data_IF_933839484202
#
_entry.id   IF_933839484202
#
_cell.length_a   1.000
_cell.length_b   1.000
_cell.length_c   1.000
_cell.angle_alpha   90.00
_cell.angle_beta   90.00
_cell.angle_gamma   90.00
#
_symmetry.space_group_name_H-M   'P 1'
#
loop_
_entity.id
_entity.type
_entity.pdbx_description
1 polymer ?
#
# COMPACT_ATOMS: atom_id res chain seq x y z
N UNK A 1 -3.12 8.33 2.66
CA UNK A 1 -4.24 8.28 4.01
C UNK A 1 -4.77 6.78 4.04
N UNK A 2 -4.41 6.41 4.88
CA UNK A 2 -5.15 4.69 5.52
C UNK A 2 -6.80 4.94 5.88
N UNK A 3 -7.67 3.67 5.44
CA UNK A 3 -8.88 3.49 6.29
C UNK A 3 -8.81 2.52 7.01
N UNK A 4 -9.19 2.09 8.11
CA UNK A 4 -9.46 0.96 8.70
C UNK A 4 -11.01 0.48 8.37
N UNK A 5 -11.21 -1.19 7.92
CA UNK A 5 -12.28 -1.34 7.51
C UNK A 5 -12.78 -2.73 8.51
N UNK A 6 -13.26 -2.62 9.59
CA UNK A 6 -13.95 -3.82 9.88
C UNK A 6 -15.05 -4.36 9.69
N UNK A 7 -16.12 -3.62 8.55
CA UNK A 7 -17.51 -3.83 8.33
C UNK A 7 -18.11 -3.70 7.16
N UNK A 8 -18.50 -3.81 6.21
CA UNK A 8 -18.84 -3.58 5.20
C UNK A 8 -19.96 -2.60 4.92
N UNK A 9 -20.96 -3.12 5.87
CA UNK A 9 -22.01 -2.51 6.35
C UNK A 9 -22.10 -0.93 7.05
N UNK A 10 -21.00 -0.60 6.96
CA UNK A 10 -20.61 0.83 7.86
C UNK A 10 -20.43 1.74 7.12
N UNK A 11 -19.77 1.20 5.60
CA UNK A 11 -19.25 1.76 4.25
C UNK A 11 -20.78 2.68 3.89
N UNK A 12 -21.58 1.12 3.47
CA UNK A 12 -22.82 1.83 3.20
C UNK A 12 -23.78 3.09 3.94
N UNK A 13 -23.47 2.59 5.59
CA UNK A 13 -24.13 4.08 6.30
C UNK A 13 -23.41 5.26 6.18
N UNK A 14 -21.84 5.32 5.75
CA UNK A 14 -21.26 6.44 5.56
C UNK A 14 -22.13 7.03 4.27
N UNK A 15 -21.98 6.31 3.20
CA UNK A 15 -22.10 6.76 2.15
C UNK A 15 -23.88 7.39 1.81
N UNK A 16 -24.87 6.75 2.53
CA UNK A 16 -26.05 7.16 2.61
C UNK A 16 -26.06 8.21 3.46
N UNK A 17 -25.70 8.58 4.36
CA UNK A 17 -25.67 9.45 5.50
C UNK A 17 -24.51 10.60 5.76
N UNK A 18 -23.15 10.83 5.14
CA UNK A 18 -22.00 11.10 4.65
C UNK A 18 -23.06 12.93 3.90
N UNK A 19 -22.09 13.92 4.29
CA UNK A 19 -22.73 14.72 3.71
C UNK A 19 -21.36 15.76 3.40
N UNK A 20 -20.88 16.07 2.01
CA UNK A 20 -20.14 16.86 1.90
C UNK A 20 -19.80 18.22 2.52
N UNK A 21 -19.30 18.71 3.15
CA UNK A 21 -19.14 19.95 3.75
C UNK A 21 -18.45 21.01 3.14
N UNK A 22 -18.88 22.04 2.82
CA UNK A 22 -18.23 23.46 2.31
C UNK A 22 -17.24 23.87 2.96
N UNK A 23 -16.31 24.19 2.64
CA UNK A 23 -15.24 24.87 3.02
C UNK A 23 -15.25 26.41 3.14
N UNK A 24 -16.33 26.58 2.26
CA UNK A 24 -16.36 28.05 2.05
C UNK A 24 -17.07 28.78 3.35
N UNK A 25 -16.92 30.08 4.01
CA UNK A 25 -17.40 30.81 4.53
C UNK A 25 -16.60 30.33 5.91
N UNK A 26 -15.61 29.88 6.15
CA UNK A 26 -14.91 29.74 7.69
C UNK A 26 -13.87 30.70 8.10
N UNK A 27 -13.94 31.15 8.81
CA UNK A 27 -12.98 32.53 9.56
C UNK A 27 -11.32 32.53 9.04
N UNK A 28 -10.92 33.71 8.96
CA UNK A 28 -9.36 33.44 8.88
C UNK A 28 -8.66 33.40 10.26
N UNK A 29 -9.24 32.23 11.18
CA UNK A 29 -8.60 32.28 12.30
C UNK A 29 -8.11 30.88 12.77
N UNK A 30 -7.03 30.51 13.91
CA UNK A 30 -6.74 29.24 13.76
C UNK A 30 -8.34 28.14 13.85
N UNK A 31 -9.41 28.68 14.49
CA UNK A 31 -10.86 27.91 14.87
C UNK A 31 -11.02 27.68 13.13
N UNK A 32 -11.24 28.58 12.61
CA UNK A 32 -11.45 28.60 11.16
C UNK A 32 -10.26 27.40 10.45
N UNK A 33 -9.11 27.41 10.76
CA UNK A 33 -8.06 26.34 9.80
C UNK A 33 -8.20 25.57 10.62
N UNK A 34 -8.60 24.69 12.06
CA UNK A 34 -9.06 23.74 12.66
C UNK A 34 -10.50 22.86 11.97
N UNK A 35 -11.31 23.90 12.04
CA UNK A 35 -12.53 23.44 11.24
C UNK A 35 -12.55 22.88 10.10
N UNK A 36 -11.49 23.79 8.79
CA UNK A 36 -11.04 23.28 7.64
C UNK A 36 -10.56 22.28 7.35
N UNK A 37 -9.50 21.86 8.40
CA UNK A 37 -8.88 20.68 8.06
C UNK A 37 -10.28 19.39 8.80
N UNK A 38 -11.12 19.64 9.79
CA UNK A 38 -11.61 18.39 10.02
C UNK A 38 -13.10 18.04 9.10
N UNK A 39 -13.28 19.24 8.14
CA UNK A 39 -14.61 19.48 6.70
C UNK A 39 -13.50 18.29 5.59
N UNK A 40 -11.92 19.00 5.41
CA UNK A 40 -11.39 17.96 4.73
C UNK A 40 -11.24 16.89 4.93
N UNK A 41 -11.17 16.58 6.30
CA UNK A 41 -10.51 14.92 6.79
C UNK A 41 -11.86 14.01 6.45
N UNK A 42 -13.42 14.73 7.00
CA UNK A 42 -14.43 14.33 6.63
C UNK A 42 -14.92 14.14 5.58
N UNK A 43 -14.84 15.22 4.14
CA UNK A 43 -14.90 14.98 2.92
C UNK A 43 -14.32 13.81 2.60
N UNK A 44 -12.88 13.64 2.77
CA UNK A 44 -11.63 12.68 2.18
C UNK A 44 -12.22 11.30 2.68
N UNK A 45 -12.94 11.27 3.64
CA UNK A 45 -13.46 10.01 4.11
C UNK A 45 -14.93 9.54 3.47
N UNK A 46 -15.82 10.52 3.25
CA UNK A 46 -16.61 9.87 2.36
C UNK A 46 -16.29 9.77 0.99
N UNK A 47 -15.53 10.88 0.20
CA UNK A 47 -15.13 10.10 -1.12
C UNK A 47 -14.59 8.51 -1.06
N UNK A 48 -13.39 8.26 -0.06
CA UNK A 48 -12.99 6.82 0.05
C UNK A 48 -13.71 6.01 0.44
N UNK A 49 -15.03 6.24 0.81
CA UNK A 49 -16.07 5.45 1.29
C UNK A 49 -17.11 4.58 0.39
N UNK A 50 -17.28 6.26 -0.73
CA UNK A 50 -18.08 5.79 -1.66
C UNK A 50 -16.99 4.67 -3.10
N UNK A 51 -15.76 5.54 -3.08
CA UNK A 51 -14.73 4.83 -4.06
C UNK A 51 -14.64 3.19 -4.00
N UNK A 52 -14.65 2.69 -2.56
CA UNK A 52 -14.48 1.48 -2.08
C UNK A 52 -15.90 0.74 -1.79
N UNK A 53 -16.92 1.16 -1.62
CA UNK A 53 -18.63 0.38 -1.78
C UNK A 53 -18.62 0.64 -3.55
N UNK A 54 -18.23 1.30 -4.25
CA UNK A 54 -18.30 1.46 -5.43
C UNK A 54 -17.61 0.40 -6.11
N UNK A 55 -15.82 -0.53 -5.86
CA UNK A 55 -15.40 -1.25 -6.20
C UNK A 55 -15.70 -2.46 -5.43
N UNK A 56 -16.07 -2.19 -4.36
CA UNK A 56 -16.87 -3.92 -3.77
C UNK A 56 -18.34 -4.27 -3.87
N UNK A 57 -19.16 -3.30 -5.00
CA UNK A 57 -20.38 -3.80 -5.67
C UNK A 57 -19.68 -4.02 -7.05
N UNK A 58 -18.83 -3.46 -7.96
CA UNK A 58 -18.73 -3.93 -9.17
C UNK A 58 -18.12 -5.40 -8.85
N UNK A 59 -17.81 -5.95 -8.19
CA UNK A 59 -17.26 -7.60 -8.31
C UNK A 59 -17.81 -8.39 -6.86
N UNK A 60 -17.94 -9.73 -7.12
CA UNK A 60 -18.19 -10.80 -6.47
C UNK A 60 -16.68 -11.72 -6.10
N UNK A 61 -17.09 -12.21 -5.19
CA UNK A 61 -16.42 -13.81 -4.40
C UNK A 61 -16.93 -15.09 -5.46
N UNK A 62 -15.91 -15.57 -5.99
CA UNK A 62 -16.11 -16.71 -6.74
C UNK A 62 -15.76 -18.37 -5.69
N UNK A 63 -15.68 -17.83 -4.97
CA UNK A 63 -15.00 -18.94 -3.84
C UNK A 63 -15.61 -18.54 -2.57
N UNK A 64 -16.25 -19.63 -1.94
CA UNK A 64 -16.85 -19.45 -0.77
C UNK A 64 -15.69 -19.40 0.56
N UNK A 65 -15.63 -18.30 1.16
CA UNK A 65 -14.33 -18.05 2.32
C UNK A 65 -15.37 -18.36 3.68
N UNK A 66 -14.22 -19.18 4.52
CA UNK A 66 -13.96 -19.02 5.67
C UNK A 66 -14.82 -18.47 6.53
N UNK A 67 -15.92 -18.11 7.64
CA UNK A 67 -16.73 -17.47 8.24
C UNK A 67 -15.29 -16.84 9.24
N UNK A 68 -14.50 -17.09 9.41
CA UNK A 68 -12.93 -16.93 10.34
C UNK A 68 -12.62 -15.34 10.06
N UNK A 69 -12.36 -14.37 11.24
CA UNK A 69 -12.08 -13.10 10.84
C UNK A 69 -11.01 -13.06 9.60
N UNK A 70 -10.16 -14.00 9.52
CA UNK A 70 -9.15 -13.40 8.62
C UNK A 70 -9.44 -13.60 6.45
N UNK A 71 -10.61 -14.42 6.84
CA UNK A 71 -11.26 -15.47 5.68
C UNK A 71 -12.11 -13.79 5.27
N UNK A 72 -12.98 -13.75 6.09
CA UNK A 72 -13.76 -12.32 6.26
C UNK A 72 -12.54 -11.55 5.31
N UNK A 73 -12.01 -10.84 5.92
CA UNK A 73 -11.08 -9.62 5.58
C UNK A 73 -10.60 -10.10 4.06
N UNK A 74 -10.07 -11.12 4.18
CA UNK A 74 -9.35 -11.81 2.56
C UNK A 74 -10.21 -11.49 1.46
N UNK A 75 -11.77 -12.28 1.67
CA UNK A 75 -13.05 -11.76 0.98
C UNK A 75 -13.57 -10.31 0.45
N UNK A 76 -13.15 -9.60 1.41
CA UNK A 76 -13.71 -7.90 1.18
C UNK A 76 -12.35 -7.69 -0.18
N UNK A 77 -11.01 -7.81 0.89
CA UNK A 77 -9.63 -7.40 0.07
C UNK A 77 -9.80 -7.77 -1.64
N UNK A 78 -10.40 -9.05 -1.94
CA UNK A 78 -10.61 -9.93 -3.46
C UNK A 78 -11.16 -9.24 -3.66
N UNK A 79 -12.36 -8.54 -3.43
CA UNK A 79 -13.63 -7.59 -4.02
C UNK A 79 -13.11 -6.66 -4.35
N UNK A 80 -12.77 -5.73 -3.71
CA UNK A 80 -11.73 -4.64 -4.09
C UNK A 80 -10.45 -4.57 -5.07
N UNK A 81 -9.56 -5.16 -5.08
CA UNK A 81 -8.80 -5.70 -6.04
C UNK A 81 -9.42 -6.13 -7.35
N UNK A 82 -10.37 -7.09 -7.36
CA UNK A 82 -11.35 -7.24 -8.77
C UNK A 82 -12.46 -6.26 -9.23
N UNK A 83 -12.64 -5.24 -8.12
CA UNK A 83 -13.42 -4.19 -8.53
C UNK A 83 -12.45 -2.68 -9.14
N UNK A 84 -10.83 -3.25 -8.64
CA UNK A 84 -10.32 -2.26 -9.52
C UNK A 84 -10.11 -0.89 -8.94
N UNK A 85 -10.18 -0.96 -6.86
CA UNK A 85 -9.57 -0.01 -6.16
C UNK A 85 -8.57 0.65 -6.46
N UNK A 86 -7.86 -0.18 -6.89
CA UNK A 86 -6.10 0.46 -7.27
C UNK A 86 -5.39 1.30 -6.19
N UNK A 87 -6.13 0.73 -4.73
CA UNK A 87 -5.33 0.31 -3.49
C UNK A 87 -4.05 -0.66 -3.67
N UNK A 88 -2.63 0.10 -3.63
CA UNK A 88 -1.59 -1.06 -3.56
C UNK A 88 -0.97 -1.41 -2.37
N UNK A 89 -1.11 -1.55 -1.23
CA UNK A 89 -1.21 -2.23 -0.05
C UNK A 89 -2.49 -2.04 0.27
N UNK A 90 -2.69 -3.39 1.09
CA UNK A 90 -3.70 -3.55 1.89
C UNK A 90 -3.09 -4.64 2.91
N UNK A 91 -3.61 -3.95 4.69
CA UNK A 91 -3.00 -4.66 6.02
C UNK A 91 -4.46 -4.96 6.67
N UNK A 92 -4.22 -6.54 6.71
CA UNK A 92 -5.10 -7.56 7.31
C UNK A 92 -4.63 -7.98 8.66
N UNK A 93 -5.60 -8.34 9.72
CA UNK A 93 -4.76 -9.22 10.67
C UNK A 93 -5.47 -10.14 11.33
N UNK A 94 -4.33 -11.17 11.54
CA UNK A 94 -4.72 -12.43 12.44
C UNK A 94 -4.36 -12.47 13.67
N UNK A 95 -5.05 -12.25 14.99
CA UNK A 95 -4.92 -12.01 16.22
C UNK A 95 -4.50 -13.60 16.43
N UNK A 96 -3.93 -13.79 17.98
CA UNK A 96 -4.29 -15.11 18.87
C UNK A 96 -2.68 -15.28 18.94
N UNK A 97 -2.25 -15.07 18.02
CA UNK A 97 -0.30 -15.45 18.03
C UNK A 97 0.09 -15.85 19.71
N UNK A 98 -0.42 -14.68 20.88
CA UNK A 98 0.38 -14.68 21.91
C UNK A 98 0.20 -15.86 22.69
N UNK A 99 0.37 -17.00 22.78
CA UNK A 99 0.15 -18.71 23.00
C UNK A 99 0.94 -18.58 24.43
N UNK A 100 0.85 -17.93 25.56
CA UNK A 100 1.42 -17.80 26.67
C UNK A 100 0.49 -19.78 27.84
N UNK A 101 -0.33 -20.05 26.77
CA UNK A 101 -0.88 -21.23 27.62
C UNK A 101 -1.30 -22.42 26.21
N UNK A 102 -1.71 -23.40 26.37
CA UNK A 102 -2.36 -24.15 25.16
C UNK A 102 -2.02 -23.89 23.77
N UNK A 103 -0.82 -24.08 23.77
CA UNK A 103 -0.05 -23.19 22.37
C UNK A 103 0.20 -24.59 21.48
N UNK A 104 -0.06 -25.34 21.37
CA UNK A 104 0.19 -26.20 20.76
C UNK A 104 -1.01 -26.52 19.62
N UNK A 105 -2.32 -26.41 20.50
CA UNK A 105 -3.33 -26.66 19.72
C UNK A 105 -3.89 -25.07 19.06
N UNK A 106 -3.44 -24.16 19.75
CA UNK A 106 -4.12 -22.72 19.59
C UNK A 106 -3.42 -22.19 18.24
N UNK A 107 -2.24 -22.83 18.00
CA UNK A 107 -1.36 -22.48 16.99
C UNK A 107 -1.33 -23.33 16.00
N UNK A 108 -2.16 -24.54 16.17
CA UNK A 108 -2.23 -25.58 15.17
C UNK A 108 -3.83 -24.88 14.30
N UNK A 109 -4.34 -24.31 15.00
CA UNK A 109 -6.16 -23.63 14.41
C UNK A 109 -5.60 -22.49 13.73
N UNK A 110 -4.68 -21.31 14.21
CA UNK A 110 -4.24 -20.41 13.63
C UNK A 110 -3.71 -20.62 12.11
N UNK A 111 -2.46 -21.64 12.25
CA UNK A 111 -2.02 -21.75 11.14
C UNK A 111 -3.10 -22.50 9.79
N UNK A 112 -4.30 -23.11 10.84
CA UNK A 112 -4.78 -23.55 9.53
C UNK A 112 -5.93 -22.38 8.98
N UNK A 113 -6.16 -21.52 9.54
CA UNK A 113 -7.05 -20.39 9.19
C UNK A 113 -5.97 -19.49 8.23
N UNK A 114 -5.01 -19.12 8.65
CA UNK A 114 -4.23 -18.74 8.18
C UNK A 114 -3.80 -19.20 6.53
N UNK A 115 -3.90 -20.71 6.46
CA UNK A 115 -3.45 -21.43 5.41
C UNK A 115 -4.56 -21.65 4.50
N UNK A 116 -6.02 -21.90 4.87
CA UNK A 116 -7.27 -21.65 3.92
C UNK A 116 -7.81 -20.65 3.78
N UNK A 117 -7.61 -19.58 4.50
CA UNK A 117 -7.91 -17.97 4.19
C UNK A 117 -7.28 -17.43 2.63
N UNK A 118 -6.13 -18.04 3.13
CA UNK A 118 -4.82 -17.61 1.86
C UNK A 118 -4.99 -18.41 0.84
N UNK A 119 -5.54 -19.56 0.58
CA UNK A 119 -5.63 -20.54 -0.41
C UNK A 119 -7.09 -20.12 -1.28
N UNK A 120 -8.11 -19.91 -0.03
CA UNK A 120 -9.58 -19.24 -0.72
C UNK A 120 -9.18 -17.86 -1.53
N UNK A 121 -8.01 -16.88 -0.82
CA UNK A 121 -8.51 -16.06 -1.55
C UNK A 121 -7.48 -16.08 -3.07
N UNK A 122 -6.45 -16.72 -3.27
CA UNK A 122 -5.62 -17.34 -4.32
C UNK A 122 -6.27 -17.58 -5.45
N UNK A 123 -7.25 -18.52 -4.90
CA UNK A 123 -8.03 -19.36 -5.84
C UNK A 123 -9.37 -18.39 -6.52
N UNK A 124 -9.59 -17.21 -5.30
CA UNK A 124 -10.87 -16.41 -6.07
C UNK A 124 -10.37 -15.59 -6.94
N UNK A 125 -8.88 -14.87 -6.80
CA UNK A 125 -8.65 -13.95 -7.20
C UNK A 125 -7.86 -14.55 -8.83
N UNK A 126 -7.59 -16.01 -8.91
CA UNK A 126 -7.09 -16.75 -9.74
C UNK A 126 -8.55 -16.93 -11.01
N UNK A 127 -9.24 -17.19 -10.46
CA UNK A 127 -10.66 -17.34 -10.83
C UNK A 127 -11.29 -15.72 -12.37
N UNK A 128 -10.77 -14.97 -11.83
CA UNK A 128 -10.90 -13.59 -12.36
C UNK A 128 -9.64 -12.81 -13.10
N UNK A 129 -8.55 -14.06 -12.52
CA UNK A 129 -6.79 -13.43 -13.52
C UNK A 129 -6.48 -12.38 -12.98
N UNK A 130 -6.51 -12.03 -11.69
CA UNK A 130 -5.59 -11.33 -11.10
C UNK A 130 -4.66 -11.61 -9.90
N UNK A 131 -4.44 -13.22 -9.76
CA UNK A 131 -3.52 -13.74 -8.87
C UNK A 131 -1.70 -13.64 -9.23
N UNK A 132 -1.83 -13.30 -10.16
CA UNK A 132 -0.50 -12.51 -10.53
C UNK A 132 -0.19 -11.26 -9.48
N UNK A 133 -1.36 -10.27 -9.95
CA UNK A 133 -0.82 -9.13 -9.27
C UNK A 133 -0.65 -8.85 -8.15
N UNK A 134 -0.87 -9.65 -6.99
CA UNK A 134 -0.99 -10.21 -5.95
C UNK A 134 0.14 -10.77 -5.15
N UNK A 135 0.42 -10.27 -4.47
CA UNK A 135 1.93 -10.85 -3.22
C UNK A 135 1.47 -10.39 -1.80
N UNK A 136 1.70 -11.56 -1.28
CA UNK A 136 0.90 -11.31 0.14
C UNK A 136 2.71 -11.97 1.01
N UNK A 137 2.57 -10.69 2.17
CA UNK A 137 4.09 -11.29 3.08
C UNK A 137 3.20 -10.68 4.66
N UNK A 138 3.84 -12.18 5.18
CA UNK A 138 3.20 -11.93 6.49
C UNK A 138 4.33 -11.18 7.66
N UNK A 139 4.04 -10.79 8.56
CA UNK A 139 4.95 -10.01 9.97
C UNK A 139 4.25 -10.43 10.84
N UNK A 140 4.92 -10.17 12.73
CA UNK A 140 4.67 -9.89 13.51
C UNK A 140 4.97 -9.13 14.42
N UNK A 141 4.66 -8.85 15.19
CA UNK A 141 5.45 -7.83 16.41
C UNK A 141 5.90 -8.56 17.14
N UNK A 142 6.60 -10.36 17.42
CA UNK A 142 7.55 -10.79 17.95
C UNK A 142 7.50 -12.02 17.56
N UNK A 143 8.54 -12.99 18.05
CA UNK A 143 8.70 -14.26 17.70
C UNK A 143 8.57 -15.16 19.07
N UNK A 144 8.79 -16.32 19.38
CA UNK A 144 8.72 -17.09 20.54
C UNK A 144 9.67 -17.77 21.04
N UNK A 145 10.35 -17.86 22.57
CA UNK A 145 11.38 -18.31 22.58
C UNK A 145 10.89 -20.49 22.63
N UNK A 146 12.25 -20.71 22.67
CA UNK A 146 12.17 -22.01 22.06
C UNK A 146 11.43 -23.21 23.23
N UNK A 147 12.26 -22.12 24.91
CA UNK A 147 11.89 -23.45 25.53
C UNK A 147 10.31 -23.11 26.21
N UNK A 148 9.59 -24.02 26.46
CA UNK A 148 8.36 -24.05 27.05
C UNK A 148 8.16 -22.98 28.26
N UNK A 149 7.27 -22.88 28.62
CA UNK A 149 6.78 -21.97 30.29
C UNK A 149 6.13 -22.99 30.99
N UNK A 150 6.07 -22.85 31.99
CA UNK A 150 5.21 -23.98 33.35
C UNK A 150 3.42 -24.37 32.67
N UNK A 151 2.77 -23.24 32.05
CA UNK A 151 1.18 -23.16 31.26
C UNK A 151 1.30 -23.61 29.96
N UNK A 152 1.90 -24.77 29.28
CA UNK A 152 2.33 -25.52 28.32
C UNK A 152 2.22 -24.20 26.92
N UNK A 153 2.99 -23.07 27.12
CA UNK A 153 3.03 -22.38 26.03
C UNK A 153 4.56 -21.68 26.11
N UNK A 154 4.64 -20.68 25.54
CA UNK A 154 6.21 -20.31 25.32
C UNK A 154 6.04 -18.75 25.45
N UNK A 155 7.51 -17.96 26.06
CA UNK A 155 7.18 -16.58 26.27
C UNK A 155 7.60 -15.94 24.63
N UNK A 156 7.54 -14.76 24.86
CA UNK A 156 7.99 -13.74 23.67
C UNK A 156 9.29 -14.26 23.45
N UNK A 157 9.59 -14.12 22.10
CA UNK A 157 10.77 -14.27 21.57
C UNK A 157 11.28 -13.10 20.57
N UNK A 158 12.83 -12.95 19.76
CA UNK A 158 12.83 -11.90 18.78
C UNK A 158 13.10 -12.60 17.21
N UNK A 159 12.58 -14.21 17.01
CA UNK A 159 12.55 -13.94 15.51
C UNK A 159 11.25 -14.69 15.76
N UNK A 160 10.68 -15.04 14.45
CA UNK A 160 9.54 -15.96 13.88
C UNK A 160 9.71 -16.11 12.36
N UNK A 161 8.98 -17.14 11.67
CA UNK A 161 9.29 -17.63 10.56
C UNK A 161 8.45 -16.24 9.98
N UNK A 162 8.52 -16.00 8.50
CA UNK A 162 7.79 -15.17 7.57
C UNK A 162 7.43 -15.99 6.48
N UNK A 163 5.88 -15.47 6.30
CA UNK A 163 5.38 -16.25 4.71
C UNK A 163 5.50 -15.23 4.33
N UNK A 164 5.87 -15.37 2.85
CA UNK A 164 5.62 -14.69 1.44
C UNK A 164 4.75 -16.08 0.54
N UNK A 165 3.65 -15.30 -0.01
CA UNK A 165 2.88 -16.37 -1.04
C UNK A 165 2.69 -15.12 -2.20
N UNK A 166 2.52 -15.67 -3.43
CA UNK A 166 2.64 -15.13 -4.44
C UNK A 166 2.82 -15.93 -6.33
N UNK A 167 2.38 -16.06 -7.07
CA UNK A 167 2.53 -16.39 -8.19
C UNK A 167 4.53 -16.33 -8.37
N UNK A 168 4.53 -15.13 -8.34
CA UNK A 168 5.67 -15.01 -8.60
C UNK A 168 6.75 -15.33 -7.20
N UNK A 169 6.40 -15.82 -6.45
CA UNK A 169 7.31 -16.05 -5.44
C UNK A 169 8.25 -17.60 -5.56
N UNK A 170 9.46 -17.58 -5.82
CA UNK A 170 10.17 -18.60 -5.66
C UNK A 170 10.24 -19.91 -4.01
N UNK A 171 9.27 -21.06 -4.32
CA UNK A 171 8.97 -21.31 -3.47
C UNK A 171 9.88 -22.30 -2.79
N UNK A 172 9.46 -22.17 -1.81
CA UNK A 172 10.51 -23.39 -0.76
C UNK A 172 10.58 -22.54 0.43
N UNK A 173 11.98 -22.92 1.43
CA UNK A 173 12.35 -22.86 2.95
C UNK A 173 13.76 -21.67 2.25
N UNK A 174 13.35 -20.42 2.52
CA UNK A 174 14.47 -19.40 2.75
C UNK A 174 15.41 -19.57 3.80
N UNK A 175 16.54 -19.37 3.91
CA UNK A 175 17.62 -19.63 5.10
C UNK A 175 18.01 -21.01 5.74
N UNK A 176 18.56 -21.25 7.09
CA UNK A 176 18.68 -22.40 7.74
C UNK A 176 17.75 -22.60 8.67
N UNK A 177 18.04 -23.84 8.90
CA UNK A 177 16.94 -24.62 10.48
C UNK A 177 17.32 -23.64 11.61
N UNK A 178 16.26 -23.38 12.48
CA UNK A 178 16.44 -22.11 13.08
C UNK A 178 17.17 -23.45 14.32
N UNK A 179 18.30 -23.14 15.32
CA UNK A 179 19.50 -23.45 16.24
C UNK A 179 18.79 -23.12 17.34
N UNK A 180 18.04 -24.67 17.97
CA UNK A 180 17.32 -24.70 19.07
C UNK A 180 18.34 -25.04 20.23
N UNK A 181 19.75 -25.29 20.09
CA UNK A 181 20.92 -25.47 21.36
C UNK A 181 20.98 -24.54 21.88
N UNK A 182 21.07 -24.76 23.51
CA UNK A 182 21.37 -23.39 24.38
C UNK A 182 22.42 -22.66 23.97
N UNK A 183 23.38 -23.37 23.72
CA UNK A 183 24.57 -22.50 23.10
C UNK A 183 24.44 -21.39 21.64
N UNK A 184 23.42 -22.15 20.78
CA UNK A 184 23.12 -21.09 19.71
C UNK A 184 22.54 -20.20 19.86
N UNK A 185 21.58 -19.84 21.07
CA UNK A 185 20.37 -19.01 21.67
C UNK A 185 21.70 -17.41 22.11
N UNK A 186 20.37 -16.56 22.18
CA UNK A 186 21.16 -15.16 22.73
C UNK A 186 21.11 -15.20 24.39
N UNK A 187 21.85 -14.34 25.20
CA UNK A 187 21.73 -14.08 26.55
C UNK A 187 20.71 -14.47 27.46
N UNK A 188 19.17 -14.05 26.61
CA UNK A 188 17.96 -14.18 26.95
C UNK A 188 17.33 -15.23 26.32
N UNK A 189 17.86 -16.20 25.77
CA UNK A 189 17.01 -17.80 25.36
C UNK A 189 16.14 -17.36 24.44
N UNK A 190 16.33 -16.27 23.42
CA UNK A 190 15.60 -16.42 22.12
C UNK A 190 16.71 -17.13 20.90
N UNK A 191 16.01 -17.08 20.06
CA UNK A 191 16.46 -17.69 18.61
C UNK A 191 17.17 -15.72 18.47
N UNK A 192 18.36 -16.47 17.54
CA UNK A 192 19.12 -15.07 16.61
C UNK A 192 18.34 -15.36 15.70
N UNK A 193 17.75 -14.64 14.99
CA UNK A 193 17.50 -14.49 13.38
C UNK A 193 18.42 -14.33 12.26
N UNK A 194 18.20 -14.88 11.83
CA UNK A 194 19.28 -15.40 10.17
C UNK A 194 19.21 -14.23 9.22
N UNK A 195 17.97 -13.21 8.71
CA UNK A 195 17.26 -12.62 8.25
C UNK A 195 16.69 -11.26 9.00
N UNK A 196 16.97 -9.80 8.78
CA UNK A 196 16.69 -8.75 9.26
C UNK A 196 15.33 -8.38 8.35
N UNK A 197 14.56 -7.91 8.96
CA UNK A 197 13.08 -7.67 8.74
C UNK A 197 13.28 -6.84 7.72
N UNK A 198 13.94 -5.78 7.30
CA UNK A 198 14.48 -4.75 6.25
C UNK A 198 14.70 -5.35 5.63
N UNK A 199 15.79 -7.00 5.50
CA UNK A 199 16.04 -7.51 3.78
C UNK A 199 15.04 -7.51 3.52
N UNK A 200 13.84 -8.36 4.19
CA UNK A 200 12.53 -8.89 3.27
C UNK A 200 12.01 -7.80 2.62
N UNK A 201 11.59 -6.83 3.59
CA UNK A 201 11.33 -5.38 2.79
C UNK A 201 11.90 -4.34 1.76
N UNK A 202 13.15 -4.69 1.64
CA UNK A 202 14.12 -4.42 0.11
C UNK A 202 13.56 -4.56 -0.64
N UNK A 203 13.31 -6.73 -0.81
CA UNK A 203 13.18 -7.08 -1.67
C UNK A 203 11.54 -6.99 -1.99
N UNK A 204 10.94 -6.66 -1.16
CA UNK A 204 9.33 -6.00 -1.38
C UNK A 204 9.30 -4.46 -2.44
N UNK A 205 10.46 -3.47 -1.60
CA UNK A 205 10.19 -2.33 -2.22
C UNK A 205 10.51 -2.21 -3.42
N UNK A 206 12.08 -2.78 -3.56
CA UNK A 206 12.68 -2.90 -5.02
C UNK A 206 12.00 -3.69 -5.68
N UNK A 207 12.06 -5.11 -6.04
CA UNK A 207 12.17 -6.13 -6.89
C UNK A 207 10.43 -6.30 -6.98
N UNK A 208 9.32 -6.37 -5.67
CA UNK A 208 7.75 -6.20 -6.33
C UNK A 208 7.75 -4.61 -6.08
N UNK A 209 7.91 -3.96 -6.37
CA UNK A 209 7.00 -2.58 -6.07
C UNK A 209 7.94 -1.42 -7.25
N UNK A 210 8.96 -1.49 -7.17
CA UNK A 210 10.03 -1.09 -8.43
C UNK A 210 10.35 0.36 -7.65
N UNK A 211 10.92 0.64 -6.52
CA UNK A 211 11.40 1.27 -5.98
C UNK A 211 12.87 1.41 -6.40
N UNK A 212 13.27 2.57 -6.50
CA UNK A 212 14.95 2.48 -6.34
C UNK A 212 15.19 2.43 -5.30
N UNK A 213 16.91 1.59 -5.03
CA UNK A 213 17.33 0.96 -3.99
C UNK A 213 17.64 1.96 -3.20
N UNK A 214 18.11 3.95 -3.32
CA UNK A 214 18.22 4.78 -2.58
C UNK A 214 17.23 5.44 -2.06
N UNK A 215 15.83 5.12 -2.67
CA UNK A 215 14.84 5.46 -1.94
C UNK A 215 14.21 4.43 -0.80
N UNK A 216 14.34 3.11 -1.55
CA UNK A 216 14.56 2.04 -0.64
C UNK A 216 15.16 2.44 0.84
N UNK A 217 16.58 2.32 0.37
CA UNK A 217 17.44 2.91 1.31
C UNK A 217 17.34 3.73 2.56
N UNK A 218 16.78 5.11 1.94
CA UNK A 218 16.45 6.13 2.95
C UNK A 218 14.67 5.89 3.51
N UNK A 219 13.88 4.97 3.00
CA UNK A 219 12.52 4.54 3.41
C UNK A 219 12.94 3.39 5.13
N UNK A 220 14.28 2.91 4.60
CA UNK A 220 14.54 1.61 5.83
C UNK A 220 15.87 1.80 6.87
N UNK A 221 15.95 3.36 6.49
CA UNK A 221 16.77 3.88 7.47
C UNK A 221 18.70 2.95 7.47
N UNK A 222 18.73 2.72 6.13
CA UNK A 222 19.78 1.85 5.50
C UNK A 222 20.07 1.05 4.43
N UNK A 223 21.10 0.71 4.24
CA UNK A 223 21.51 -0.40 2.73
C UNK A 223 20.71 -1.79 3.74
N UNK A 224 19.98 -2.48 2.90
CA UNK A 224 20.05 -4.40 3.52
C UNK A 224 19.78 -5.02 2.33
N UNK A 225 20.80 -5.82 2.50
CA UNK A 225 20.92 -7.28 0.97
C UNK A 225 19.25 -7.95 1.12
N UNK A 226 18.99 -7.75 -0.16
CA UNK A 226 18.07 -8.99 -0.54
C UNK A 226 17.96 -9.98 -0.25
N UNK A 227 17.02 -10.43 0.34
CA UNK A 227 16.10 -11.90 0.11
C UNK A 227 15.98 -12.30 -1.07
N UNK A 228 16.11 -13.95 -1.53
CA UNK A 228 15.86 -13.83 -2.85
C UNK A 228 14.36 -14.65 -3.06
N UNK A 229 13.45 -14.23 -2.52
CA UNK A 229 12.07 -15.00 -2.60
C UNK A 229 11.21 -14.75 -3.73
N UNK A 230 11.59 -13.70 -4.60
CA UNK A 230 11.06 -13.38 -6.10
C UNK A 230 11.47 -13.97 -7.38
N UNK A 231 10.73 -14.14 -7.69
CA UNK A 231 11.63 -14.42 -9.72
C UNK A 231 12.12 -13.57 -10.13
N UNK A 232 12.65 -13.04 -10.06
CA UNK A 232 13.42 -11.83 -10.76
C UNK A 232 13.66 -12.06 -12.25
N UNK A 233 13.66 -13.15 -12.70
CA UNK A 233 13.73 -13.53 -14.17
C UNK A 233 12.85 -13.63 -15.12
N UNK A 234 11.62 -13.41 -14.64
CA UNK A 234 10.23 -13.01 -14.88
C UNK A 234 9.84 -11.76 -14.70
N UNK A 235 10.25 -10.98 -13.81
CA UNK A 235 10.24 -9.39 -14.13
C UNK A 235 11.47 -8.71 -15.08
N UNK A 236 12.20 -9.38 -15.46
CA UNK A 236 13.33 -8.99 -15.97
C UNK A 236 13.76 -8.14 -17.48
N UNK A 237 12.46 -8.68 -17.90
CA UNK A 237 12.75 -8.15 -19.33
C UNK A 237 11.26 -7.75 -20.07
N UNK A 238 10.58 -7.19 -19.09
CA UNK A 238 9.50 -6.38 -19.20
C UNK A 238 8.85 -5.33 -18.31
N UNK A 239 9.86 -5.26 -17.47
CA UNK A 239 10.14 -3.88 -16.35
C UNK A 239 10.26 -2.81 -17.34
N UNK A 240 11.10 -3.12 -18.12
CA UNK A 240 11.37 -1.68 -19.30
C UNK A 240 10.65 -1.67 -20.58
N UNK A 241 9.74 -2.91 -20.64
CA UNK A 241 8.73 -3.16 -21.59
C UNK A 241 7.20 -3.34 -21.20
N UNK A 242 6.92 -3.39 -19.52
CA UNK A 242 5.90 -3.39 -19.12
C UNK A 242 4.99 -2.24 -19.66
N UNK A 243 3.63 -2.15 -19.97
CA UNK A 243 2.78 -1.07 -20.86
C UNK A 243 2.93 0.13 -19.62
N UNK A 244 4.09 0.75 -20.66
CA UNK A 244 4.54 1.85 -20.23
C UNK A 244 3.36 2.67 -19.23
N UNK A 245 3.22 2.60 -17.85
CA UNK A 245 1.79 3.21 -17.35
C UNK A 245 1.75 4.30 -17.33
N UNK A 246 0.69 5.15 -17.39
CA UNK A 246 0.56 6.38 -17.06
C UNK A 246 0.36 6.98 -15.66
N UNK A 247 1.50 7.91 -15.58
CA UNK A 247 1.94 7.72 -14.24
C UNK A 247 2.16 9.53 -14.24
N UNK A 248 1.78 10.33 -13.25
CA UNK A 248 2.37 11.44 -12.98
C UNK A 248 3.43 11.59 -11.89
N UNK A 249 4.56 12.14 -11.69
CA UNK A 249 5.12 12.06 -10.82
C UNK A 249 5.23 13.48 -9.95
N UNK A 250 5.60 13.23 -8.87
CA UNK A 250 5.39 13.95 -7.54
C UNK A 250 6.31 15.72 -8.16
N UNK A 251 5.87 16.53 -8.40
CA UNK A 251 7.03 17.54 -8.51
C UNK A 251 8.46 17.90 -7.55
N UNK A 252 9.39 18.51 -8.60
CA UNK A 252 10.53 18.49 -7.30
C UNK A 252 11.09 19.52 -7.85
N UNK A 253 11.73 20.56 -7.00
CA UNK A 253 11.22 20.33 -5.79
C UNK A 253 10.33 20.32 -5.32
N UNK A 254 9.99 19.73 -3.82
CA UNK A 254 8.60 19.99 -3.35
C UNK A 254 8.92 20.09 -1.54
N UNK A 255 8.46 21.33 -0.60
CA UNK A 255 8.15 22.51 -1.45
C UNK A 255 9.24 23.16 -2.40
N UNK A 256 8.43 23.88 -2.98
CA UNK A 256 9.37 24.70 -3.78
C UNK A 256 9.30 26.38 -3.77
N UNK A 257 10.53 26.94 -4.19
CA UNK A 257 10.66 28.54 -4.61
C UNK A 257 11.29 28.63 -5.52
N UNK A 258 10.68 29.90 -6.60
CA UNK A 258 9.49 29.75 -7.13
C UNK A 258 9.29 28.73 -8.13
N UNK A 259 10.17 27.94 -8.21
CA UNK A 259 10.52 26.87 -9.65
C UNK A 259 10.73 25.59 -9.25
N UNK A 260 9.40 24.82 -9.70
CA UNK A 260 9.51 23.09 -10.01
C UNK A 260 9.40 22.78 -11.33
N UNK A 261 9.71 21.30 -11.32
CA UNK A 261 9.83 20.58 -12.37
C UNK A 261 8.61 19.44 -12.33
N UNK A 262 7.58 18.95 -12.97
CA UNK A 262 6.58 18.51 -12.95
C UNK A 262 7.30 17.42 -14.32
N UNK A 263 6.94 15.89 -13.62
CA UNK A 263 7.33 15.40 -14.57
C UNK A 263 6.47 14.19 -14.65
N UNK A 264 6.48 13.42 -15.63
CA UNK A 264 4.99 12.27 -15.92
C UNK A 264 5.57 11.42 -17.27
N UNK A 265 5.02 10.43 -17.42
CA UNK A 265 4.98 9.06 -18.19
C UNK A 265 3.90 8.50 -19.02
N UNK A 266 3.91 8.42 -20.30
CA UNK A 266 2.75 7.94 -21.26
C UNK A 266 3.06 6.59 -21.95
N UNK A 267 1.96 5.95 -21.53
CA UNK A 267 2.56 4.58 -22.49
C UNK A 267 2.26 4.74 -23.88
N UNK A 268 1.07 5.67 -24.11
CA UNK A 268 1.13 6.01 -25.88
C UNK A 268 0.88 7.32 -26.09
N UNK A 269 1.12 7.78 -27.88
CA UNK A 269 0.69 8.82 -27.69
C UNK A 269 -0.82 9.58 -27.74
N UNK A 270 -1.00 10.44 -26.77
CA UNK A 270 -2.13 10.78 -26.67
C UNK A 270 -2.29 12.53 -26.63
N UNK A 271 -3.68 13.13 -26.69
CA UNK A 271 -3.68 13.98 -26.34
C UNK A 271 -3.61 14.63 -24.76
N UNK A 272 -2.67 15.37 -24.41
CA UNK A 272 -2.21 15.43 -23.08
C UNK A 272 -2.91 16.84 -22.95
N UNK A 273 -3.90 17.29 -21.34
CA UNK A 273 -3.82 18.55 -20.71
C UNK A 273 -3.59 18.12 -19.15
N UNK A 274 -2.41 18.97 -19.00
CA UNK A 274 -1.09 19.36 -17.62
C UNK A 274 -2.02 20.44 -17.31
N UNK A 275 -2.71 21.23 -16.28
CA UNK A 275 -3.11 21.74 -15.61
C UNK A 275 -2.59 21.78 -13.88
N UNK A 276 -2.94 23.57 -13.54
CA UNK A 276 -2.42 23.75 -12.35
C UNK A 276 -3.79 24.43 -11.54
N UNK A 277 -4.14 24.46 -10.33
CA UNK A 277 -5.03 24.53 -9.82
C UNK A 277 -4.97 25.18 -8.37
N UNK A 278 -5.37 26.08 -7.69
CA UNK A 278 -5.58 26.86 -6.88
C UNK A 278 -6.38 25.43 -5.67
N UNK A 279 -6.09 25.69 -4.48
CA UNK A 279 -6.87 25.01 -3.35
C UNK A 279 -8.47 25.28 -3.67
N UNK A 280 -9.02 25.58 -3.85
CA UNK A 280 -10.38 26.37 -3.98
C UNK A 280 -11.26 25.43 -5.61
N UNK A 281 -9.92 25.13 -6.43
CA UNK A 281 -10.38 24.32 -7.84
C UNK A 281 -10.28 25.68 -8.85
N UNK A 282 -9.83 26.82 -8.89
CA UNK A 282 -9.97 27.57 -9.58
C UNK A 282 -8.65 27.57 -10.48
N UNK A 283 -8.93 27.29 -11.84
CA UNK A 283 -7.78 27.38 -12.96
C UNK A 283 -6.65 27.92 -12.45
N UNK A 284 -5.49 27.83 -12.47
CA UNK A 284 -4.20 28.76 -12.34
C UNK A 284 -4.02 28.80 -13.74
N UNK A 285 -3.00 27.84 -14.15
CA UNK A 285 -2.30 27.74 -15.29
C UNK A 285 -2.76 26.22 -16.23
N UNK A 286 -2.82 26.08 -17.53
CA UNK A 286 -2.29 25.35 -18.50
C UNK A 286 -0.81 25.27 -18.59
N UNK A 287 -0.35 23.95 -18.27
CA UNK A 287 1.36 23.67 -18.80
C UNK A 287 1.40 23.01 -20.02
N UNK A 288 0.77 22.40 -20.39
CA UNK A 288 0.48 21.70 -22.10
C UNK A 288 -0.57 21.43 -22.08
N UNK A 289 -1.37 21.55 -23.13
CA UNK A 289 -2.42 21.10 -24.48
C UNK A 289 -1.89 21.14 -25.21
N UNK A 290 -1.39 19.83 -25.65
CA UNK A 290 -1.38 19.01 -27.15
C UNK A 290 -1.20 17.91 -27.00
N UNK A 291 -1.06 17.51 -28.30
CA UNK A 291 -1.20 15.58 -28.42
C UNK A 291 0.66 15.63 -28.29
N UNK A 292 1.09 14.47 -27.50
CA UNK A 292 2.47 14.20 -26.94
C UNK A 292 2.69 12.60 -26.90
N UNK A 293 4.39 11.80 -27.25
CA UNK A 293 4.53 11.37 -27.53
C UNK A 293 4.31 10.23 -26.63
N UNK A 294 4.61 9.04 -26.73
CA UNK A 294 4.80 8.00 -25.66
C UNK A 294 6.46 8.44 -24.98
N UNK A 295 6.66 7.90 -23.73
CA UNK A 295 8.01 8.19 -22.85
C UNK A 295 7.29 9.33 -21.74
N UNK A 296 8.84 9.30 -20.91
CA UNK A 296 8.89 10.66 -20.07
C UNK A 296 9.02 11.44 -20.86
N UNK A 297 8.27 12.48 -19.92
CA UNK A 297 8.11 13.63 -20.24
C UNK A 297 8.16 14.81 -19.00
N UNK A 298 8.95 15.96 -19.31
CA UNK A 298 8.97 17.11 -17.78
C UNK A 298 8.48 18.42 -18.52
N UNK A 299 8.00 19.41 -17.54
CA UNK A 299 7.96 20.40 -17.56
C UNK A 299 8.22 21.21 -16.59
N UNK A 300 8.75 22.32 -16.79
CA UNK A 300 9.09 23.35 -15.72
C UNK A 300 8.11 24.31 -15.71
N UNK A 301 7.68 24.29 -14.18
CA UNK A 301 6.41 25.63 -13.53
C UNK A 301 7.01 26.38 -12.94
N UNK A 302 6.97 27.77 -13.23
CA UNK A 302 7.25 29.16 -12.22
C UNK A 302 6.40 29.78 -12.01
N UNK A 303 6.39 29.79 -10.34
CA UNK A 303 5.08 30.27 -10.04
C UNK A 303 5.24 31.50 -9.09
N UNK A 304 6.60 32.37 -9.84
CA UNK A 304 6.91 33.55 -9.31
C UNK A 304 5.77 34.72 -9.01
N UNK A 305 4.39 34.78 -9.77
CA UNK A 305 3.45 35.23 -9.60
C UNK A 305 2.72 34.81 -8.29
N UNK A 306 2.33 33.72 -8.09
CA UNK A 306 1.34 33.28 -7.07
C UNK A 306 1.45 33.54 -5.41
N UNK A 307 1.15 33.26 -4.98
CA UNK A 307 0.71 33.15 -3.42
C UNK A 307 1.54 32.23 -3.07
N UNK A 308 2.16 32.29 -1.51
CA UNK A 308 2.83 30.94 -0.68
C UNK A 308 1.41 30.00 -0.65
N UNK A 309 1.15 29.05 -0.54
CA UNK A 309 0.68 27.85 -0.44
C UNK A 309 0.46 26.76 -1.15
N UNK A 310 -0.82 25.92 -1.00
CA UNK A 310 -0.94 24.37 -1.81
C UNK A 310 -1.47 24.65 -2.96
N UNK A 311 -0.83 24.08 -4.04
CA UNK A 311 -1.77 24.27 -5.60
C UNK A 311 -1.80 22.28 -5.75
N UNK A 312 -3.12 22.05 -6.78
CA UNK A 312 -2.67 20.78 -7.33
C UNK A 312 -2.76 21.11 -8.66
N UNK A 313 -1.92 19.85 -9.40
CA UNK A 313 -1.74 19.85 -10.62
C UNK A 313 -2.67 18.52 -11.06
N UNK A 314 -2.74 18.58 -12.33
CA UNK A 314 -3.65 17.83 -12.58
C UNK A 314 -3.36 17.42 -14.05
N UNK A 315 -2.97 15.76 -14.14
CA UNK A 315 -2.41 15.46 -15.66
C UNK A 315 -3.56 14.79 -16.36
N UNK A 316 -4.09 14.74 -17.55
CA UNK A 316 -5.06 14.20 -18.68
C UNK A 316 -4.94 13.50 -19.41
N UNK A 317 -4.78 12.21 -19.46
CA UNK A 317 -4.23 11.65 -21.37
C UNK A 317 -5.25 11.05 -21.77
N UNK A 318 -6.18 10.75 -22.16
CA UNK A 318 -6.97 10.51 -23.19
C UNK A 318 -8.42 10.40 -21.82
N UNK A 319 -8.66 8.79 -21.67
CA UNK A 319 -9.52 8.49 -20.50
C UNK A 319 -9.06 8.27 -18.99
N UNK A 320 -7.44 8.70 -19.09
CA UNK A 320 -6.62 8.69 -17.66
C UNK A 320 -6.55 10.01 -17.23
N UNK A 321 -6.73 9.95 -15.86
CA UNK A 321 -6.49 11.41 -15.30
C UNK A 321 -5.48 10.85 -14.16
N UNK A 322 -4.63 11.55 -13.44
CA UNK A 322 -3.91 11.56 -12.13
C UNK A 322 -3.95 13.03 -11.78
N UNK A 323 -3.85 13.63 -10.01
CA UNK A 323 -4.17 14.56 -9.60
C UNK A 323 -2.67 14.56 -8.74
N UNK A 324 -1.97 15.54 -8.42
CA UNK A 324 -0.97 15.43 -7.35
C UNK A 324 -1.00 16.83 -6.21
N UNK A 325 -0.57 17.13 -5.07
CA UNK A 325 -0.35 18.33 -4.69
C UNK A 325 0.95 18.77 -4.62
N UNK A 326 1.11 19.96 -4.75
CA UNK A 326 2.47 21.18 -4.81
C UNK A 326 2.52 21.82 -3.74
N UNK A 327 3.40 22.80 -2.73
CA UNK A 327 3.59 23.62 -1.97
C UNK A 327 4.59 24.71 -2.14
N UNK A 328 4.26 25.82 -2.73
CA UNK A 328 4.66 26.66 -2.55
C UNK A 328 5.16 27.74 -1.33
N UNK A 329 6.59 27.96 -1.39
CA UNK A 329 7.26 28.74 0.00
C UNK A 329 7.89 29.87 -0.69
N UNK A 330 7.16 31.25 -0.02
CA UNK A 330 8.08 32.02 -0.39
C UNK A 330 8.81 32.99 0.96
#
# INVERSE_FOLDING_TARGET
MGMTLNHVDRLEYLVENGTIHSLEGLPDTIYGDEMRFMRVQANNSFRYAEAIQTSYEASQNRVEYSTEQLGRSLSIVSRLIKGNLGTKIYLVQLGGFDTHANQMEDHAALITELSTAVSDFYNDLESDSRSEDVLIATFSEFGRRVFSNGAAGTDHGTAAPLFVFGDSVNGGLIGSDPQLEAENLDEYDNLIHEYDFRQVYTTLLTDWFGIEDEDASAALGGDFDKVPFLDTTSVSTEAQNGPVSFKLNQNYPNPFNPNTTISFRLNHSSDVRLQVFDISGGLVTTLIERRVSSGEHSVQFNAGSLSSGTYVYRLEAGNKVETKTMTLIK
#
